data_IF_023251342339
#
_entry.id   IF_023251342339
#
_cell.length_a   1.000
_cell.length_b   1.000
_cell.length_c   1.000
_cell.angle_alpha   90.00
_cell.angle_beta   90.00
_cell.angle_gamma   90.00
#
_symmetry.space_group_name_H-M   'P 1'
#
loop_
_entity.id
_entity.type
_entity.pdbx_description
1 polymer ?
#
# COMPACT_ATOMS: atom_id res chain seq x y z
N UNK A 1 1.90 -2.39 -18.34
CA UNK A 1 1.73 -3.57 -18.13
C UNK A 1 0.91 -3.51 -16.55
N UNK A 2 -0.30 -4.01 -16.30
CA UNK A 2 -0.92 -4.21 -15.27
C UNK A 2 -0.69 -5.47 -14.93
N UNK A 3 0.29 -5.97 -13.14
CA UNK A 3 -0.03 -6.82 -12.61
C UNK A 3 -0.59 -6.70 -11.31
N UNK A 4 -1.89 -7.80 -12.05
CA UNK A 4 -3.09 -7.70 -10.28
C UNK A 4 -3.34 -9.08 -10.21
N UNK A 5 -1.92 -9.84 -10.41
CA UNK A 5 -2.22 -11.54 -9.56
C UNK A 5 -2.00 -11.59 -8.13
N UNK A 6 -2.65 -12.40 -7.11
CA UNK A 6 -2.62 -12.41 -5.92
C UNK A 6 -0.73 -13.28 -5.42
N UNK A 7 -0.53 -12.57 -4.55
CA UNK A 7 0.58 -12.93 -3.77
C UNK A 7 2.00 -13.30 -4.36
N UNK A 8 2.87 -13.84 -3.80
CA UNK A 8 4.30 -13.65 -4.46
C UNK A 8 4.67 -14.35 -6.05
N UNK A 9 3.76 -15.06 -6.67
CA UNK A 9 3.69 -15.25 -8.01
C UNK A 9 3.85 -14.13 -9.13
N UNK A 10 3.06 -12.71 -8.45
CA UNK A 10 3.61 -11.29 -9.47
C UNK A 10 4.80 -11.07 -9.67
N UNK A 11 5.79 -11.36 -8.72
CA UNK A 11 7.56 -11.28 -8.70
C UNK A 11 7.95 -11.35 -10.05
N UNK A 12 7.77 -12.60 -10.71
CA UNK A 12 8.45 -12.86 -12.09
C UNK A 12 7.98 -12.14 -13.22
N UNK A 13 6.46 -12.23 -13.44
CA UNK A 13 6.26 -10.86 -14.44
C UNK A 13 6.31 -10.08 -14.46
N UNK A 14 6.55 -9.00 -13.15
CA UNK A 14 7.07 -7.80 -13.19
C UNK A 14 8.41 -7.27 -13.45
N UNK A 15 9.41 -8.21 -13.01
CA UNK A 15 10.69 -8.25 -13.51
C UNK A 15 10.62 -8.51 -15.24
N UNK A 16 9.92 -9.69 -15.46
CA UNK A 16 9.90 -9.44 -16.80
C UNK A 16 9.60 -8.45 -17.83
N UNK A 17 8.62 -7.55 -17.34
CA UNK A 17 8.06 -6.56 -18.04
C UNK A 17 8.74 -5.39 -17.63
N UNK A 18 9.38 -5.12 -16.87
CA UNK A 18 10.63 -4.32 -16.46
C UNK A 18 12.03 -4.25 -17.63
N UNK A 19 12.79 -5.73 -17.97
CA UNK A 19 13.02 -6.31 -18.80
C UNK A 19 12.81 -6.02 -20.26
N UNK A 20 11.39 -6.13 -20.62
CA UNK A 20 10.79 -5.33 -21.77
C UNK A 20 10.74 -4.26 -21.73
N UNK A 21 11.26 -3.46 -21.07
CA UNK A 21 11.19 -1.70 -20.87
C UNK A 21 9.56 -1.27 -20.86
N UNK A 22 9.02 -2.02 -19.90
CA UNK A 22 7.33 -1.53 -20.41
C UNK A 22 7.24 -1.04 -18.90
N UNK A 23 6.57 0.00 -18.82
CA UNK A 23 5.76 0.85 -17.23
C UNK A 23 4.92 -0.11 -16.74
N UNK A 24 5.57 -0.42 -15.78
CA UNK A 24 4.18 -1.19 -14.79
C UNK A 24 3.45 -0.53 -13.63
N UNK A 25 2.08 -0.63 -14.19
CA UNK A 25 1.13 -0.59 -13.21
C UNK A 25 0.65 -1.56 -11.84
N UNK A 26 1.43 -1.07 -10.52
CA UNK A 26 1.20 -2.65 -9.76
C UNK A 26 -0.13 -2.47 -8.45
N UNK A 27 -1.06 -3.92 -8.67
CA UNK A 27 -1.61 -3.76 -7.77
C UNK A 27 -1.33 -5.02 -6.64
N UNK A 28 -0.33 -5.89 -6.98
CA UNK A 28 0.24 -6.85 -6.73
C UNK A 28 1.53 -6.37 -5.43
N UNK A 29 1.12 -6.00 -4.20
CA UNK A 29 1.69 -5.58 -3.17
C UNK A 29 2.68 -6.45 -2.85
N UNK A 30 2.51 -7.68 -3.06
CA UNK A 30 3.86 -8.34 -2.22
C UNK A 30 4.73 -8.94 -3.35
N UNK A 31 4.67 -8.13 -4.50
CA UNK A 31 6.03 -8.20 -5.30
C UNK A 31 7.29 -7.03 -4.73
N UNK A 32 6.41 -6.31 -4.00
CA UNK A 32 7.49 -5.37 -3.54
C UNK A 32 7.74 -5.52 -1.72
N UNK A 33 7.25 -6.36 -1.39
CA UNK A 33 7.44 -7.09 -0.04
C UNK A 33 8.39 -8.08 -0.07
N UNK A 34 8.24 -8.59 -1.46
CA UNK A 34 9.21 -10.14 -1.24
C UNK A 34 10.36 -9.45 -2.19
N UNK A 35 10.28 -8.97 -3.00
CA UNK A 35 11.63 -8.22 -4.34
C UNK A 35 11.56 -7.15 -4.65
N UNK A 36 11.58 -6.31 -2.96
CA UNK A 36 11.69 -4.52 -3.31
C UNK A 36 12.38 -4.14 -4.27
N UNK A 37 14.03 -4.70 -2.97
CA UNK A 37 15.19 -3.71 -3.51
C UNK A 37 15.34 -4.47 -4.85
N UNK A 38 15.13 -5.61 -5.90
CA UNK A 38 15.65 -5.93 -6.77
C UNK A 38 14.71 -5.71 -7.81
N UNK A 39 13.20 -5.34 -7.56
CA UNK A 39 12.18 -4.63 -8.49
C UNK A 39 12.58 -3.30 -8.62
N UNK A 40 12.76 -2.32 -7.34
CA UNK A 40 13.13 -1.13 -7.81
C UNK A 40 14.26 -0.92 -8.36
N UNK A 41 15.36 -1.55 -8.21
CA UNK A 41 16.72 -1.45 -9.13
C UNK A 41 16.75 -1.73 -10.22
N UNK A 42 16.03 -2.85 -11.00
CA UNK A 42 15.69 -3.17 -12.38
C UNK A 42 14.62 -2.11 -12.75
N UNK A 43 13.93 -1.20 -12.13
CA UNK A 43 13.19 -0.79 -13.09
C UNK A 43 13.93 0.48 -12.67
N UNK A 44 14.86 1.34 -11.87
CA UNK A 44 15.70 1.84 -12.06
C UNK A 44 16.74 2.14 -13.33
N UNK A 45 17.35 0.62 -13.44
CA UNK A 45 18.51 0.77 -14.61
C UNK A 45 17.74 0.72 -16.05
N UNK A 46 16.45 0.19 -15.76
CA UNK A 46 15.92 0.32 -17.34
C UNK A 46 14.95 1.85 -17.45
N UNK A 47 14.68 2.26 -16.69
CA UNK A 47 13.84 3.58 -17.10
C UNK A 47 12.43 3.25 -16.92
N UNK A 48 11.70 2.28 -15.94
CA UNK A 48 10.61 1.77 -16.27
C UNK A 48 10.10 2.84 -15.14
N UNK A 49 9.08 3.19 -14.98
CA UNK A 49 7.81 3.53 -14.53
C UNK A 49 7.26 2.42 -13.01
N UNK A 50 7.16 2.77 -12.49
CA UNK A 50 6.64 1.85 -11.28
C UNK A 50 5.36 2.34 -10.80
N UNK A 51 3.95 2.06 -11.17
CA UNK A 51 3.02 3.05 -10.72
C UNK A 51 1.87 2.55 -9.86
N UNK A 52 1.22 2.96 -8.83
CA UNK A 52 0.55 1.90 -7.75
C UNK A 52 -0.83 2.38 -8.46
N UNK A 53 -1.52 1.13 -8.16
CA UNK A 53 -2.68 0.81 -7.69
C UNK A 53 -3.50 0.61 -6.55
N UNK A 54 -2.67 0.05 -5.51
CA UNK A 54 -3.74 -0.23 -4.64
C UNK A 54 -3.75 1.52 -4.06
N UNK A 55 -5.37 0.98 -3.38
CA UNK A 55 -5.80 2.51 -3.41
C UNK A 55 -4.99 3.82 -2.17
N UNK A 56 -4.10 3.33 -1.70
CA UNK A 56 -3.58 4.39 -0.19
C UNK A 56 -2.29 4.77 -0.84
N UNK A 57 -1.91 3.64 -2.11
CA UNK A 57 -0.51 4.15 -2.94
C UNK A 57 -0.66 4.81 -3.83
N UNK A 58 -1.96 4.61 -4.25
CA UNK A 58 -2.32 5.48 -5.38
C UNK A 58 -2.34 7.13 -4.76
N UNK A 59 -3.39 7.04 -3.73
CA UNK A 59 -3.39 8.34 -3.21
C UNK A 59 -2.68 9.54 -2.64
N UNK A 60 -1.00 8.51 -2.05
CA UNK A 60 0.33 9.12 -2.35
C UNK A 60 0.91 9.60 -3.43
N UNK A 61 0.63 9.10 -4.41
CA UNK A 61 0.92 8.91 -5.81
C UNK A 61 0.09 10.05 -6.09
N UNK A 62 -0.68 10.56 -6.21
CA UNK A 62 -1.51 11.38 -6.22
C UNK A 62 -1.29 12.96 -5.72
N UNK A 63 -0.84 12.69 -4.72
CA UNK A 63 -0.70 13.63 -3.94
C UNK A 63 1.15 14.49 -3.60
N UNK A 64 1.83 13.41 -4.55
CA UNK A 64 3.16 13.76 -4.95
C UNK A 64 3.22 14.74 -6.00
N UNK A 65 1.78 14.52 -6.90
CA UNK A 65 1.91 14.60 -8.65
C UNK A 65 2.32 16.16 -8.56
N UNK A 66 3.70 16.47 -9.11
CA UNK A 66 4.08 17.61 -9.12
C UNK A 66 4.62 18.49 -7.86
N UNK A 67 5.21 17.87 -6.75
CA UNK A 67 6.28 17.60 -5.94
C UNK A 67 7.85 17.54 -6.90
N UNK A 68 8.37 18.29 -7.10
CA UNK A 68 9.91 18.74 -7.13
C UNK A 68 10.62 18.39 -6.72
N UNK A 69 10.36 18.22 -5.42
CA UNK A 69 11.20 17.86 -4.58
C UNK A 69 10.99 17.40 -3.29
N UNK A 70 11.59 15.98 -3.67
CA UNK A 70 10.61 14.65 -1.91
C UNK A 70 11.47 15.60 -0.87
N UNK A 71 12.70 16.09 -0.51
CA UNK A 71 13.85 15.88 0.55
C UNK A 71 12.79 17.36 1.37
N UNK A 72 11.37 17.84 0.93
CA UNK A 72 10.43 18.53 1.79
C UNK A 72 9.70 17.61 1.85
N UNK A 73 9.33 16.49 1.56
CA UNK A 73 8.19 15.47 2.53
C UNK A 73 8.74 14.74 3.86
N UNK A 74 8.18 15.22 4.74
CA UNK A 74 8.85 14.88 5.73
C UNK A 74 7.75 13.03 6.18
N UNK A 75 6.71 12.85 5.78
CA UNK A 75 6.42 11.75 6.16
C UNK A 75 4.72 11.53 5.27
N UNK A 76 4.91 10.51 4.81
CA UNK A 76 3.71 9.50 4.19
C UNK A 76 2.55 8.53 5.77
N UNK A 77 1.74 9.32 5.27
CA UNK A 77 0.33 8.44 6.51
C UNK A 77 -0.80 8.09 5.66
N UNK A 78 -0.53 6.32 5.88
CA UNK A 78 -1.43 5.51 5.28
C UNK A 78 -2.65 5.57 5.92
N UNK A 79 -3.69 5.12 5.63
CA UNK A 79 -4.99 5.28 6.12
C UNK A 79 -5.26 3.69 6.14
N UNK A 80 -5.96 3.07 7.05
CA UNK A 80 -6.15 2.14 7.15
C UNK A 80 -7.81 1.78 7.37
N UNK A 81 -8.54 0.71 7.56
CA UNK A 81 -10.39 1.04 8.00
C UNK A 81 -10.81 0.47 9.05
N UNK A 82 -9.08 -0.25 9.43
CA UNK A 82 -9.37 -1.16 10.71
C UNK A 82 -9.79 -2.24 10.44
N UNK A 83 -10.42 -3.09 9.57
CA UNK A 83 -11.14 -4.26 9.44
C UNK A 83 -12.59 -4.55 10.51
N UNK A 84 -12.28 -5.73 10.40
CA UNK A 84 -13.96 -5.75 11.34
C UNK A 84 -13.80 -6.29 12.79
N UNK A 85 -12.83 -6.64 12.89
CA UNK A 85 -12.43 -6.99 14.33
C UNK A 85 -11.60 -5.25 15.00
N UNK A 86 -12.00 -4.14 15.01
CA UNK A 86 -11.66 -2.85 15.12
C UNK A 86 -12.61 -2.72 16.37
N UNK A 87 -11.75 -2.58 17.78
CA UNK A 87 -12.35 -2.22 18.94
C UNK A 87 -12.88 -3.04 19.76
N UNK A 88 -12.46 -4.37 19.45
CA UNK A 88 -12.70 -5.73 19.96
C UNK A 88 -11.48 -5.96 20.69
N UNK A 89 -11.68 -6.86 21.98
CA UNK A 89 -10.86 -6.81 23.36
C UNK A 89 -10.41 -8.33 22.76
N UNK A 90 -9.10 -8.64 23.23
CA UNK A 90 -8.28 -10.19 23.66
C UNK A 90 -9.53 -10.85 23.67
N UNK A 91 -9.99 -10.60 24.82
CA UNK A 91 -11.24 -12.12 24.75
C UNK A 91 -12.06 -12.33 23.86
N UNK A 92 -13.01 -11.32 23.38
CA UNK A 92 -13.90 -11.00 22.21
C UNK A 92 -12.88 -12.07 21.25
N UNK A 93 -11.68 -11.54 20.83
CA UNK A 93 -10.94 -11.97 19.52
C UNK A 93 -10.60 -13.68 19.95
N UNK A 94 -10.75 -14.01 20.84
CA UNK A 94 -10.16 -15.39 21.21
C UNK A 94 -11.58 -16.49 20.54
N UNK A 95 -12.58 -16.33 20.37
CA UNK A 95 -13.57 -16.61 19.54
C UNK A 95 -13.76 -16.39 18.44
N UNK A 96 -13.15 -15.79 17.56
CA UNK A 96 -13.19 -15.00 16.18
C UNK A 96 -13.20 -16.68 14.97
N UNK A 97 -13.90 -16.77 14.35
CA UNK A 97 -13.87 -16.99 13.12
C UNK A 97 -13.72 -16.82 11.80
N UNK A 98 -12.83 -17.83 11.06
CA UNK A 98 -12.68 -17.36 9.69
C UNK A 98 -14.00 -16.51 8.90
N UNK A 99 -14.82 -16.56 8.67
CA UNK A 99 -16.43 -16.24 8.34
C UNK A 99 -16.54 -15.24 8.50
N UNK A 100 -16.37 -14.86 10.05
CA UNK A 100 -16.23 -13.36 9.99
C UNK A 100 -15.15 -12.18 10.12
N UNK A 101 -14.02 -12.92 9.89
CA UNK A 101 -12.91 -11.87 9.32
C UNK A 101 -13.11 -12.09 7.82
N UNK A 102 -13.83 -12.72 6.78
CA UNK A 102 -14.24 -12.70 5.81
C UNK A 102 -14.93 -11.20 5.31
N UNK A 103 -15.67 -10.59 6.86
CA UNK A 103 -16.88 -10.09 6.48
C UNK A 103 -16.55 -8.80 6.65
N UNK A 104 -15.29 -7.92 5.85
CA UNK A 104 -15.15 -6.44 5.72
C UNK A 104 -15.94 -5.56 6.32
N UNK A 105 -16.21 -4.32 6.75
CA UNK A 105 -17.52 -3.52 7.28
C UNK A 105 -17.71 -2.92 5.87
N UNK A 106 -16.57 -2.40 5.25
CA UNK A 106 -16.64 -1.38 3.80
C UNK A 106 -16.69 -1.96 1.97
N UNK A 107 -15.92 -3.09 2.32
CA UNK A 107 -15.35 -3.07 1.28
C UNK A 107 -15.66 -4.47 0.74
N UNK A 108 -16.15 -4.97 -0.46
CA UNK A 108 -15.91 -6.56 -0.97
C UNK A 108 -14.94 -6.97 -1.94
N UNK A 109 -13.58 -7.57 -0.96
CA UNK A 109 -12.48 -7.77 -1.63
C UNK A 109 -12.43 -9.70 -1.96
N UNK A 110 -11.22 -9.29 -2.34
CA UNK A 110 -10.82 -11.31 -2.49
C UNK A 110 -10.79 -11.64 -1.07
N UNK A 111 -10.84 -12.72 -0.94
CA UNK A 111 -10.56 -13.44 0.21
C UNK A 111 -9.05 -13.41 1.48
N UNK A 112 -7.69 -13.27 0.05
CA UNK A 112 -6.71 -13.13 0.79
C UNK A 112 -6.61 -11.49 2.19
N UNK A 113 -6.50 -10.83 0.61
CA UNK A 113 -6.94 -9.77 1.37
C UNK A 113 -7.54 -8.91 2.57
N UNK A 114 -8.92 -9.56 2.63
CA UNK A 114 -10.09 -9.30 3.18
C UNK A 114 -9.39 -10.03 4.69
N UNK A 115 -8.50 -11.21 4.45
CA UNK A 115 -8.27 -12.04 5.63
C UNK A 115 -6.73 -10.87 6.32
N UNK A 116 -6.38 -10.70 5.74
CA UNK A 116 -4.94 -9.61 5.98
C UNK A 116 -5.55 -8.24 6.94
N UNK A 117 -6.53 -7.86 6.15
CA UNK A 117 -7.40 -6.59 6.37
C UNK A 117 -7.54 -6.90 7.98
N UNK A 118 -8.85 -8.03 8.36
CA UNK A 118 -8.83 -8.16 9.19
C UNK A 118 -7.60 -8.40 10.94
N UNK A 119 -6.61 -8.73 10.20
CA UNK A 119 -4.99 -8.42 11.40
C UNK A 119 -4.85 -7.55 11.03
N UNK A 120 -5.04 -6.86 10.29
CA UNK A 120 -3.71 -5.48 10.03
C UNK A 120 -3.37 -5.72 8.92
N UNK A 121 -2.59 -7.26 9.05
CA UNK A 121 -1.38 -7.26 8.10
C UNK A 121 -1.70 -6.78 6.79
N UNK A 122 -2.44 -6.40 6.25
CA UNK A 122 -2.69 -6.01 4.51
C UNK A 122 -2.18 -4.29 5.26
N UNK A 123 -2.09 -3.50 6.49
CA UNK A 123 -1.30 -1.93 6.36
C UNK A 123 0.14 -2.73 6.71
N UNK A 124 0.28 -3.74 7.24
CA UNK A 124 1.89 -4.24 7.21
C UNK A 124 2.57 -4.01 6.11
N UNK A 125 2.10 -4.86 5.23
CA UNK A 125 2.14 -5.02 3.74
C UNK A 125 2.72 -3.79 2.98
N UNK A 126 1.31 -2.94 2.84
CA UNK A 126 1.39 -1.53 2.66
C UNK A 126 2.29 -0.82 2.87
N UNK A 127 2.71 -1.06 4.08
CA UNK A 127 3.94 0.05 4.75
C UNK A 127 5.30 -0.38 4.35
N UNK A 128 5.30 -1.97 4.39
CA UNK A 128 6.32 -1.77 3.00
C UNK A 128 6.82 -1.82 1.82
N UNK A 129 5.36 -1.86 1.29
CA UNK A 129 5.37 -1.39 -0.39
C UNK A 129 5.57 -0.22 -0.70
N UNK A 130 5.03 1.14 0.00
CA UNK A 130 5.80 2.46 0.67
C UNK A 130 6.53 3.07 0.46
N UNK A 131 7.64 1.79 1.49
CA UNK A 131 8.69 2.42 1.93
C UNK A 131 9.65 1.74 0.38
N UNK A 132 9.60 0.96 -0.69
CA UNK A 132 9.86 1.24 -1.82
C UNK A 132 9.75 1.69 -2.89
N UNK A 133 8.38 1.97 -3.07
CA UNK A 133 7.94 2.74 -4.33
C UNK A 133 7.96 4.50 -3.78
N UNK A 134 7.90 4.88 -2.83
CA UNK A 134 8.67 6.24 -2.54
C UNK A 134 9.92 6.66 -1.47
N UNK A 135 10.54 5.45 -1.90
CA UNK A 135 11.95 5.69 -1.14
C UNK A 135 12.39 6.54 0.04
N UNK A 136 11.15 5.85 0.57
CA UNK A 136 10.93 6.20 2.51
C UNK A 136 11.54 5.48 3.67
N UNK A 137 12.23 5.74 4.38
CA UNK A 137 12.53 5.28 5.02
C UNK A 137 11.37 5.00 6.16
N UNK A 138 11.35 3.82 6.93
CA UNK A 138 10.32 3.13 7.71
C UNK A 138 9.87 4.50 9.00
N UNK A 139 10.83 4.98 9.24
CA UNK A 139 10.23 5.99 10.46
C UNK A 139 9.91 7.11 10.14
N UNK A 140 9.65 7.42 8.47
CA UNK A 140 8.80 8.36 8.05
C UNK A 140 7.55 7.82 7.16
N UNK A 141 7.22 6.97 7.67
CA UNK A 141 5.49 6.08 7.49
C UNK A 141 5.08 5.87 8.73
N UNK A 142 3.49 6.26 8.52
CA UNK A 142 2.56 6.38 9.57
C UNK A 142 1.51 5.81 9.53
N UNK A 143 0.49 5.45 10.19
CA UNK A 143 -1.04 4.35 9.85
C UNK A 143 -1.65 5.41 10.98
N UNK A 144 -2.85 5.65 10.47
CA UNK A 144 -3.59 6.23 10.92
C UNK A 144 -5.21 5.17 10.28
N UNK A 145 -6.32 4.93 11.38
CA UNK A 145 -7.20 4.54 10.94
C UNK A 145 -7.82 5.08 11.25
N UNK A 146 -9.13 5.22 9.86
CA UNK A 146 -9.48 6.11 9.55
C UNK A 146 -11.04 5.20 8.79
N UNK A 147 -12.12 4.90 9.49
CA UNK A 147 -13.25 3.76 9.54
C UNK A 147 -13.86 4.15 8.43
N UNK A 148 -14.06 5.26 8.10
CA UNK A 148 -15.57 6.47 7.36
C UNK A 148 -14.14 5.96 6.00
N UNK A 149 -13.23 6.10 5.31
CA UNK A 149 -12.77 5.39 4.53
C UNK A 149 -12.54 6.40 3.04
N UNK A 150 -12.99 7.47 3.61
CA UNK A 150 -13.35 8.99 2.62
C UNK A 150 -11.75 9.13 2.57
N UNK A 151 -11.07 9.13 3.60
CA UNK A 151 -9.71 9.77 2.82
C UNK A 151 -8.43 8.22 2.74
N UNK A 152 -8.04 8.25 1.85
CA UNK A 152 -7.54 7.02 1.27
C UNK A 152 -6.09 7.35 1.64
N UNK A 153 -5.03 8.49 1.90
CA UNK A 153 -3.73 8.61 2.26
C UNK A 153 -3.47 10.24 2.69
N UNK A 154 -2.48 10.42 3.09
CA UNK A 154 -2.02 11.67 3.39
C UNK A 154 -0.47 11.97 2.83
N UNK A 155 -0.03 12.84 2.61
CA UNK A 155 1.30 13.50 2.70
C UNK A 155 1.89 14.51 3.61
N UNK A 156 2.57 14.83 4.78
CA UNK A 156 3.16 16.00 5.48
C UNK A 156 4.14 16.59 4.80
N UNK A 157 4.54 17.83 4.52
CA UNK A 157 5.16 18.43 4.20
C UNK A 157 6.10 18.97 5.41
N UNK A 158 7.79 19.34 4.95
CA UNK A 158 8.42 20.11 6.37
C UNK A 158 7.65 21.01 7.26
N UNK A 159 7.28 21.86 6.38
CA UNK A 159 6.23 23.32 6.34
C UNK A 159 5.17 22.55 7.79
N UNK A 160 4.56 21.46 7.78
CA UNK A 160 3.77 20.92 8.56
C UNK A 160 2.24 20.96 7.50
N UNK A 161 2.67 21.47 6.20
CA UNK A 161 1.21 21.49 5.37
C UNK A 161 0.82 19.78 5.19
N UNK A 162 -0.75 19.88 4.76
CA UNK A 162 -0.73 18.32 4.68
C UNK A 162 -1.88 18.26 3.32
N UNK A 163 -1.28 17.61 2.49
CA UNK A 163 -2.08 16.76 1.38
C UNK A 163 -2.92 15.51 1.72
N UNK A 164 -3.98 15.30 1.01
CA UNK A 164 -4.75 14.55 1.47
C UNK A 164 -5.62 13.56 0.02
N UNK A 165 -5.77 12.60 -0.31
CA UNK A 165 -6.86 12.25 -1.29
C UNK A 165 -7.62 12.13 -0.93
N UNK A 166 -8.87 11.96 -1.56
CA UNK A 166 -10.47 11.68 -1.54
C UNK A 166 -10.61 10.51 -2.58
N UNK A 167 -11.01 9.82 -1.93
CA UNK A 167 -11.66 8.98 -3.20
C UNK A 167 -12.87 8.24 -2.99
#
# INVERSE_FOLDING_TARGET
VLNSVVGMVGLRPTLAAIDAKKDVALANKETLVAGGALVMQAAKEKGVRMIPVDSEHSAVFQCLYGCTDHKQLKRIILTASGGPFFGKTKEELEHVTAKQALNHPNWNMGAKVTIDSATMMNKGLELIEAAWLFSMPMEQLDVVVHRESIIHSLIEYQDNSVLAQLG
#
